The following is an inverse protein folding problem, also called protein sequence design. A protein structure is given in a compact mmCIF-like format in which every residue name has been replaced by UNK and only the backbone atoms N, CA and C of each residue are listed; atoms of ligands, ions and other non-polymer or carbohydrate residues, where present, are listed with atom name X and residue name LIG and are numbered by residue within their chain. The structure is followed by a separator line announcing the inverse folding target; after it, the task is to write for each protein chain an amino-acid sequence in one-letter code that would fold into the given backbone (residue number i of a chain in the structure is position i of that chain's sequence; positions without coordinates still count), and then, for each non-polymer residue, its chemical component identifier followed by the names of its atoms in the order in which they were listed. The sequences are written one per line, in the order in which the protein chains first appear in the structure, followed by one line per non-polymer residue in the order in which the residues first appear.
data_IF_605102698403
#
_entry.id   IF_605102698403
#
_cell.length_a   1.000
_cell.length_b   1.000
_cell.length_c   1.000
_cell.angle_alpha   90.00
_cell.angle_beta   90.00
_cell.angle_gamma   90.00
#
_symmetry.space_group_name_H-M   'P 1'
#
loop_
_entity.id
_entity.type
_entity.pdbx_description
1 polymer ?
#
# COMPACT_ATOMS: atom_id res chain seq x y z
N UNK A 1 0.73 10.03 8.97
CA UNK A 1 0.49 8.86 8.10
C UNK A 1 -0.34 7.63 8.55
N UNK A 2 -1.43 7.47 7.64
CA UNK A 2 -2.21 6.09 7.41
C UNK A 2 -1.40 4.74 7.50
N UNK A 3 -1.55 3.73 8.60
CA UNK A 3 -1.44 2.61 8.36
C UNK A 3 -2.00 1.46 7.32
N UNK A 4 -1.41 0.83 6.47
CA UNK A 4 -2.31 0.20 5.71
C UNK A 4 -2.14 -1.52 5.48
N UNK A 5 -3.38 -1.92 5.72
CA UNK A 5 -2.97 -3.24 6.61
C UNK A 5 -3.87 -3.92 5.46
N UNK A 6 -2.65 -5.38 4.85
CA UNK A 6 -3.01 -6.39 4.31
C UNK A 6 -4.68 -7.45 4.38
N UNK A 7 -5.11 -8.04 3.83
CA UNK A 7 -6.38 -8.99 3.97
C UNK A 7 -6.05 -10.03 5.47
N UNK A 8 -4.84 -10.26 5.75
CA UNK A 8 -4.79 -11.14 6.98
C UNK A 8 -3.60 -10.12 7.75
N UNK A 9 -4.48 -8.85 8.25
CA UNK A 9 -4.43 -7.66 9.39
C UNK A 9 -2.71 -7.38 9.24
N UNK A 10 -1.72 -8.23 8.82
CA UNK A 10 -0.17 -7.53 8.85
C UNK A 10 -0.11 -6.06 7.99
N UNK A 11 0.67 -5.38 9.10
CA UNK A 11 1.24 -4.26 8.32
C UNK A 11 1.32 -3.98 6.86
N UNK A 12 1.42 -3.68 5.92
CA UNK A 12 1.70 -3.63 4.12
C UNK A 12 2.66 -2.67 3.87
N UNK A 13 1.82 -1.20 4.15
CA UNK A 13 3.22 0.07 4.41
C UNK A 13 2.08 1.44 5.42
N UNK A 14 2.67 2.20 4.98
CA UNK A 14 2.43 3.82 5.44
C UNK A 14 1.84 4.45 4.05
N UNK A 15 1.02 5.40 4.22
CA UNK A 15 0.79 6.39 3.33
C UNK A 15 0.33 7.85 3.88
N UNK A 16 0.23 9.00 3.09
CA UNK A 16 -0.48 9.80 3.46
C UNK A 16 -1.04 10.08 2.05
N UNK A 17 -2.47 10.51 1.87
CA UNK A 17 -2.70 11.01 1.04
C UNK A 17 -2.49 12.23 0.61
N UNK A 18 -2.61 13.09 1.25
CA UNK A 18 -2.54 14.67 1.20
C UNK A 18 -1.03 14.43 0.29
N UNK A 19 -0.50 14.00 0.33
CA UNK A 19 0.36 14.27 -0.47
C UNK A 19 1.38 13.20 -1.94
N UNK A 20 0.22 11.88 -1.29
CA UNK A 20 0.34 10.61 -1.80
C UNK A 20 2.02 9.78 -1.85
N UNK A 21 2.62 10.27 -0.71
CA UNK A 21 3.45 9.60 0.21
C UNK A 21 2.91 7.80 0.24
N UNK A 22 3.71 6.91 -0.29
CA UNK A 22 3.75 5.49 0.43
C UNK A 22 5.01 5.37 0.86
N UNK A 23 5.13 4.71 1.83
CA UNK A 23 6.31 3.84 2.20
C UNK A 23 5.81 2.53 2.73
N UNK A 24 6.88 1.58 2.22
CA UNK A 24 6.53 0.14 2.77
C UNK A 24 7.86 -0.20 3.26
N UNK A 25 7.98 -1.14 4.75
CA UNK A 25 9.24 -1.79 4.71
C UNK A 25 8.82 -3.44 5.34
N UNK A 26 9.86 -4.08 4.75
CA UNK A 26 9.23 -5.77 4.49
C UNK A 26 10.71 -6.06 4.75
N UNK A 27 11.18 -6.87 5.57
CA UNK A 27 12.51 -7.71 6.09
C UNK A 27 13.74 -6.63 5.90
N UNK A 28 13.87 -5.52 6.14
CA UNK A 28 14.82 -4.54 6.62
C UNK A 28 14.80 -3.54 5.35
N UNK A 29 13.97 -3.92 4.16
CA UNK A 29 14.32 -3.17 2.74
C UNK A 29 12.67 -2.25 2.69
N UNK A 30 13.66 -0.97 2.23
CA UNK A 30 12.08 -0.19 2.34
C UNK A 30 12.19 0.66 1.15
N UNK A 31 10.92 0.37 0.82
CA UNK A 31 10.20 1.06 -0.69
C UNK A 31 9.15 2.35 -0.71
N UNK A 32 9.83 3.00 -1.13
CA UNK A 32 8.97 4.53 -1.23
C UNK A 32 8.27 4.97 -2.27
N UNK A 33 7.57 5.33 -2.52
CA UNK A 33 6.96 5.95 -3.77
C UNK A 33 6.39 7.31 -3.45
N UNK A 34 5.83 7.91 -4.61
CA UNK A 34 5.40 9.52 -4.58
C UNK A 34 4.07 8.62 -5.58
N UNK A 35 2.91 8.89 -5.18
CA UNK A 35 1.41 8.64 -5.90
C UNK A 35 0.95 9.57 -6.33
N UNK A 36 0.16 9.94 -7.74
CA UNK A 36 -0.09 10.95 -8.18
C UNK A 36 -1.87 9.93 -7.96
N UNK A 37 -2.85 11.29 -8.58
CA UNK A 37 -4.17 10.49 -8.49
C UNK A 37 -4.69 9.90 -9.31
N UNK A 38 -5.14 8.78 -9.32
CA UNK A 38 -5.23 7.22 -10.11
C UNK A 38 -3.88 6.49 -10.12
N UNK A 39 -2.99 6.48 -9.87
CA UNK A 39 -1.59 5.87 -9.64
C UNK A 39 -1.64 4.69 -8.73
N UNK A 40 -1.11 3.99 -8.31
CA UNK A 40 -1.19 2.29 -7.68
C UNK A 40 -0.33 1.65 -6.92
N UNK A 41 0.23 1.38 -6.09
CA UNK A 41 1.74 1.08 -5.44
C UNK A 41 0.79 -0.41 -5.22
N UNK A 42 2.13 -1.12 -5.35
CA UNK A 42 1.57 -2.46 -5.14
C UNK A 42 2.47 -3.13 -4.16
N UNK A 43 1.94 -4.47 -3.12
CA UNK A 43 2.83 -4.28 -2.06
C UNK A 43 2.58 -6.21 -2.10
N UNK A 44 3.80 -7.08 -2.61
CA UNK A 44 3.52 -8.46 -2.40
C UNK A 44 3.81 -9.47 -1.50
N UNK A 45 3.64 -10.05 -0.33
CA UNK A 45 4.18 -10.46 0.30
C UNK A 45 3.96 -11.87 0.77
N UNK A 46 4.62 -12.64 0.47
CA UNK A 46 4.69 -14.15 0.60
C UNK A 46 3.54 -14.53 -0.21
N UNK A 47 1.85 -14.87 0.78
CA UNK A 47 1.07 -15.35 -0.30
C UNK A 47 -0.44 -14.22 -0.47
N UNK A 48 0.34 -13.01 -0.35
CA UNK A 48 -0.83 -11.96 -0.20
C UNK A 48 -0.49 -10.67 -1.24
N UNK A 49 -1.46 -9.71 -1.75
CA UNK A 49 -1.08 -8.48 -2.63
C UNK A 49 -2.20 -7.52 -2.43
N UNK A 50 -1.53 -6.45 -1.98
CA UNK A 50 -2.06 -5.57 -1.32
C UNK A 50 -1.89 -4.35 -2.30
N UNK A 51 -2.86 -4.00 -3.21
CA UNK A 51 -2.86 -2.76 -4.15
C UNK A 51 -3.45 -1.43 -3.63
N UNK A 52 -2.80 -0.26 -3.08
CA UNK A 52 -3.25 0.82 -2.46
C UNK A 52 -3.52 2.05 -4.12
N UNK A 53 -4.35 2.43 -4.02
CA UNK A 53 -4.79 3.61 -4.97
C UNK A 53 -4.85 4.77 -4.75
N UNK A 54 -4.22 5.78 -5.17
CA UNK A 54 -4.53 7.12 -4.56
C UNK A 54 -5.79 7.75 -5.46
N UNK A 55 -7.09 7.35 -4.75
CA UNK A 55 -7.89 7.53 -5.44
C UNK A 55 -8.43 9.52 -5.65
N UNK A 56 -7.68 10.61 -4.77
CA UNK A 56 -8.47 11.30 -4.43
C UNK A 56 -7.11 12.26 -3.61
N UNK A 57 -6.58 12.92 -3.76
CA UNK A 57 -6.02 13.85 -2.50
C UNK A 57 -5.92 14.24 -1.50
N UNK A 58 -7.25 13.19 -1.10
CA UNK A 58 -7.06 12.94 0.47
C UNK A 58 -7.61 11.57 0.67
N UNK A 59 -7.41 10.56 -0.57
CA UNK A 59 -8.11 9.56 0.17
C UNK A 59 -7.07 8.33 -0.49
N UNK A 60 -6.95 6.75 -0.15
CA UNK A 60 -6.51 5.81 -0.74
C UNK A 60 -7.33 4.96 -0.75
N UNK A 61 -7.73 3.71 -1.94
CA UNK A 61 -8.63 2.51 -2.14
C UNK A 61 -7.37 1.57 -1.87
N UNK A 62 -7.74 0.46 -0.98
CA UNK A 62 -6.87 -0.71 -1.01
C UNK A 62 -7.24 -1.93 -1.17
N UNK A 63 -7.06 -2.54 -2.22
CA UNK A 63 -7.15 -4.18 -2.54
C UNK A 63 -6.41 -4.92 -2.01
N UNK A 64 -6.81 -6.16 -0.95
CA UNK A 64 -5.70 -6.82 -1.00
C UNK A 64 -6.79 -8.74 -0.55
N UNK A 65 -5.79 -9.35 -1.26
CA UNK A 65 -5.95 -10.50 -1.59
C UNK A 65 -5.30 -11.62 -1.54
N UNK A 66 -5.75 -13.17 -1.31
CA UNK A 66 -4.17 -13.83 -1.01
C UNK A 66 -4.20 -14.41 -2.58
N UNK A 67 -3.11 -14.81 -3.01
CA UNK A 67 -2.19 -14.91 -4.41
C UNK A 67 -1.89 -16.42 -4.23
N UNK A 68 -1.71 -16.76 -2.91
CA UNK A 68 -1.35 -18.43 -2.68
C UNK A 68 -1.60 -18.95 -3.58
N UNK A 69 -0.97 -19.93 -5.06
CA UNK A 69 -1.49 -20.74 -5.56
C UNK A 69 -1.44 -22.76 -5.05
#
# INVERSE_FOLDING_TARGET
MEEIRDCLGRLACRGDAATGYISSLYKGHRTTAHLSVGETFTVERDNTRTEVTRVTTSAFKVRSYITAA
#
